data_IF_062730073902
#
_entry.id   IF_062730073902
#
_cell.length_a   1.000
_cell.length_b   1.000
_cell.length_c   1.000
_cell.angle_alpha   90.00
_cell.angle_beta   90.00
_cell.angle_gamma   90.00
#
_symmetry.space_group_name_H-M   'P 1'
#
loop_
_entity.id
_entity.type
_entity.pdbx_description
1 polymer ?
#
# COMPACT_ATOMS: atom_id res chain seq x y z
N UNK A 1 -21.70 -27.16 -4.13
CA UNK A 1 -21.47 -28.41 -4.60
C UNK A 1 -20.12 -28.22 -5.14
N UNK A 2 -19.29 -27.30 -5.15
CA UNK A 2 -17.89 -27.38 -5.61
C UNK A 2 -16.65 -27.14 -4.84
N UNK A 3 -16.99 -27.39 -3.80
CA UNK A 3 -15.67 -27.26 -3.21
C UNK A 3 -15.41 -28.46 -2.83
N UNK A 4 -16.07 -30.19 -2.97
CA UNK A 4 -15.76 -31.15 -2.71
C UNK A 4 -14.51 -32.08 -3.41
N UNK A 5 -14.32 -31.06 -4.65
CA UNK A 5 -13.24 -31.84 -5.79
C UNK A 5 -11.74 -31.55 -5.62
N UNK A 6 -11.40 -30.84 -4.37
CA UNK A 6 -9.89 -30.61 -4.24
C UNK A 6 -9.41 -31.38 -3.03
N UNK A 7 -10.05 -32.09 -2.52
CA UNK A 7 -9.22 -32.88 -1.32
C UNK A 7 -8.48 -34.33 -1.91
N UNK A 8 -8.73 -34.72 -2.92
CA UNK A 8 -7.99 -36.05 -3.33
C UNK A 8 -7.14 -36.40 -4.09
N UNK A 9 -6.17 -35.39 -4.35
CA UNK A 9 -4.52 -35.66 -4.73
C UNK A 9 -3.28 -34.78 -4.07
N UNK A 10 -3.22 -34.88 -2.98
CA UNK A 10 -1.33 -34.64 -2.72
C UNK A 10 -0.47 -35.47 -2.46
N UNK A 11 -0.43 -36.57 -2.60
CA UNK A 11 0.07 -37.84 -1.89
C UNK A 11 1.35 -38.41 -3.44
N UNK A 12 0.70 -38.67 -4.37
CA UNK A 12 1.49 -39.53 -5.28
C UNK A 12 2.28 -37.98 -6.18
N UNK A 13 1.67 -37.08 -6.49
CA UNK A 13 3.11 -35.48 -6.78
C UNK A 13 3.30 -35.57 -5.94
N UNK A 14 3.93 -35.25 -4.39
CA UNK A 14 4.81 -35.22 -4.16
C UNK A 14 6.11 -35.79 -3.97
N UNK A 15 6.30 -37.09 -4.07
CA UNK A 15 6.83 -38.05 -4.33
C UNK A 15 7.78 -38.05 -5.74
N UNK A 16 7.02 -37.69 -6.44
CA UNK A 16 7.31 -37.35 -8.15
C UNK A 16 8.27 -36.32 -8.23
N UNK A 17 8.09 -35.20 -7.55
CA UNK A 17 8.45 -33.86 -7.14
C UNK A 17 9.72 -33.46 -6.48
N UNK A 18 10.07 -34.76 -5.56
CA UNK A 18 11.37 -35.21 -4.74
C UNK A 18 12.48 -35.23 -5.32
N UNK A 19 11.75 -36.57 -6.12
CA UNK A 19 13.16 -37.67 -6.82
C UNK A 19 13.14 -36.66 -8.43
N UNK A 20 12.67 -36.05 -8.29
CA UNK A 20 13.26 -34.91 -9.64
C UNK A 20 13.92 -33.84 -9.03
N UNK A 21 13.41 -33.04 -7.98
CA UNK A 21 14.54 -32.54 -7.12
C UNK A 21 16.01 -33.28 -7.05
N UNK A 22 15.64 -34.46 -6.33
CA UNK A 22 17.52 -35.07 -6.56
C UNK A 22 17.95 -35.41 -7.59
N UNK A 23 17.27 -35.60 -8.82
CA UNK A 23 17.65 -35.81 -10.48
C UNK A 23 18.35 -34.47 -10.73
N UNK A 24 17.75 -33.57 -10.32
CA UNK A 24 18.36 -31.47 -10.59
C UNK A 24 20.06 -31.94 -9.78
N UNK A 25 19.31 -32.09 -8.67
CA UNK A 25 21.02 -31.29 -7.95
C UNK A 25 21.87 -32.27 -7.88
N UNK A 26 21.52 -33.89 -8.15
CA UNK A 26 22.74 -34.75 -8.62
C UNK A 26 23.52 -34.04 -10.02
N UNK A 27 22.75 -33.71 -11.22
CA UNK A 27 22.92 -33.35 -12.35
C UNK A 27 23.62 -31.58 -12.27
N UNK A 28 23.08 -30.99 -11.40
CA UNK A 28 23.57 -29.99 -11.25
C UNK A 28 25.09 -29.67 -9.99
N UNK A 29 25.58 -30.84 -9.84
CA UNK A 29 26.78 -30.84 -9.33
C UNK A 29 27.97 -31.08 -9.99
N UNK A 30 27.38 -32.10 -11.16
CA UNK A 30 28.11 -32.11 -12.15
C UNK A 30 28.71 -31.07 -13.38
N UNK A 31 27.59 -30.79 -13.65
CA UNK A 31 27.17 -29.30 -13.96
C UNK A 31 28.54 -28.20 -13.01
N UNK A 32 28.08 -28.04 -12.29
CA UNK A 32 28.72 -26.96 -11.54
C UNK A 32 30.10 -27.49 -11.46
N UNK A 33 31.06 -28.25 -11.45
CA UNK A 33 32.54 -28.97 -11.81
C UNK A 33 32.77 -28.18 -13.08
N UNK A 34 32.16 -28.52 -14.22
CA UNK A 34 32.45 -28.28 -15.85
C UNK A 34 32.22 -26.34 -15.97
N UNK A 35 31.72 -26.31 -15.03
CA UNK A 35 30.85 -24.16 -15.10
C UNK A 35 32.73 -24.16 -14.58
N UNK A 36 33.09 -24.59 -13.45
CA UNK A 36 34.60 -24.48 -12.82
C UNK A 36 35.49 -24.20 -13.82
N UNK A 37 35.77 -25.50 -14.69
CA UNK A 37 36.85 -25.45 -15.47
C UNK A 37 36.76 -24.50 -16.39
N UNK A 38 35.46 -24.38 -17.04
CA UNK A 38 35.23 -23.47 -17.70
C UNK A 38 35.51 -22.14 -17.54
N UNK A 39 35.10 -21.46 -16.59
CA UNK A 39 35.86 -20.32 -16.03
C UNK A 39 37.08 -19.99 -15.63
N UNK A 40 37.75 -21.30 -15.39
CA UNK A 40 39.13 -20.84 -15.35
C UNK A 40 39.85 -20.83 -16.77
N UNK A 41 39.44 -21.91 -17.70
CA UNK A 41 39.62 -21.05 -19.02
C UNK A 41 39.22 -20.21 -19.98
N UNK A 42 38.26 -19.39 -18.70
CA UNK A 42 38.03 -18.04 -19.66
C UNK A 42 38.38 -16.85 -18.91
N UNK A 43 38.89 -16.72 -17.42
CA UNK A 43 39.96 -16.27 -16.47
C UNK A 43 41.43 -16.10 -17.27
N UNK A 44 41.31 -17.18 -18.01
CA UNK A 44 42.99 -17.76 -18.72
C UNK A 44 43.14 -18.02 -19.93
N UNK A 45 42.92 -17.11 -21.34
CA UNK A 45 42.70 -17.76 -22.36
C UNK A 45 43.53 -18.50 -23.19
N UNK A 46 44.94 -18.83 -22.08
CA UNK A 46 45.88 -19.83 -22.58
C UNK A 46 45.26 -21.10 -22.40
N UNK A 47 44.50 -21.78 -21.36
CA UNK A 47 43.47 -22.59 -21.52
C UNK A 47 42.28 -23.16 -22.57
N UNK A 48 42.51 -23.37 -23.36
CA UNK A 48 41.27 -24.11 -24.05
C UNK A 48 40.55 -24.95 -23.15
N UNK A 49 39.00 -24.91 -23.13
CA UNK A 49 38.32 -25.83 -22.48
C UNK A 49 38.17 -26.46 -23.79
N UNK A 50 37.97 -28.36 -23.16
CA UNK A 50 38.11 -29.33 -24.27
C UNK A 50 36.71 -29.48 -25.03
N UNK A 51 36.76 -29.78 -26.20
CA UNK A 51 35.46 -30.28 -27.43
C UNK A 51 34.40 -31.03 -26.23
N UNK A 52 35.30 -31.65 -25.92
CA UNK A 52 34.44 -33.09 -25.72
C UNK A 52 34.04 -32.46 -24.27
N UNK A 53 34.32 -31.69 -23.39
CA UNK A 53 33.56 -31.39 -22.13
C UNK A 53 32.74 -30.06 -22.43
N UNK A 54 32.75 -29.57 -23.63
CA UNK A 54 31.62 -28.38 -24.17
C UNK A 54 30.38 -29.46 -24.08
N UNK A 55 30.59 -30.39 -24.89
CA UNK A 55 29.50 -31.10 -25.79
C UNK A 55 28.75 -31.38 -24.31
N UNK A 56 29.43 -32.58 -23.30
CA UNK A 56 28.70 -32.67 -22.15
C UNK A 56 28.09 -31.85 -21.26
N UNK A 57 28.97 -30.45 -21.42
CA UNK A 57 27.90 -29.45 -20.67
C UNK A 57 26.97 -28.84 -21.44
N UNK A 58 26.97 -28.71 -22.94
CA UNK A 58 25.47 -28.69 -23.33
C UNK A 58 24.29 -29.78 -23.12
N UNK A 59 24.70 -31.08 -23.05
CA UNK A 59 23.53 -32.23 -22.83
C UNK A 59 23.20 -31.82 -21.34
N UNK A 60 24.02 -32.00 -20.09
CA UNK A 60 23.77 -31.74 -18.80
C UNK A 60 22.84 -30.21 -18.90
N UNK A 61 23.17 -29.58 -19.29
CA UNK A 61 22.41 -27.93 -19.37
C UNK A 61 20.72 -28.03 -20.47
N UNK A 62 20.95 -29.06 -20.95
CA UNK A 62 19.52 -29.07 -22.11
C UNK A 62 18.66 -29.93 -20.84
N UNK A 63 19.59 -30.77 -20.63
CA UNK A 63 18.89 -32.26 -19.39
C UNK A 63 17.87 -31.25 -18.11
N UNK A 64 18.93 -30.84 -17.34
CA UNK A 64 18.68 -29.85 -16.25
C UNK A 64 16.97 -29.06 -16.61
N UNK A 65 17.14 -28.09 -18.00
CA UNK A 65 16.34 -27.00 -18.32
C UNK A 65 15.26 -28.40 -18.44
N UNK A 66 14.79 -29.46 -19.23
CA UNK A 66 13.65 -29.84 -19.72
C UNK A 66 13.06 -30.44 -18.57
N UNK A 67 13.88 -31.13 -17.21
CA UNK A 67 13.72 -30.83 -15.82
C UNK A 67 12.76 -30.09 -15.03
N UNK A 68 13.51 -28.96 -15.16
CA UNK A 68 13.18 -27.43 -14.66
C UNK A 68 12.10 -27.01 -14.98
N UNK A 69 11.55 -26.98 -17.11
CA UNK A 69 10.38 -27.04 -17.45
C UNK A 69 8.77 -27.80 -17.16
N UNK A 70 9.48 -29.04 -16.16
CA UNK A 70 8.12 -30.11 -15.97
C UNK A 70 8.12 -29.83 -14.63
N UNK A 71 8.83 -29.06 -14.14
CA UNK A 71 8.08 -28.23 -12.22
C UNK A 71 7.57 -26.72 -12.74
N UNK A 72 6.22 -26.44 -12.62
CA UNK A 72 6.03 -25.71 -13.04
C UNK A 72 5.84 -24.58 -11.67
N UNK A 73 6.81 -23.41 -12.11
CA UNK A 73 7.33 -22.51 -11.05
C UNK A 73 6.07 -21.54 -11.05
N UNK A 74 6.13 -20.94 -9.59
CA UNK A 74 5.37 -19.76 -9.51
C UNK A 74 5.46 -18.73 -10.13
N UNK A 75 4.67 -17.86 -10.81
CA UNK A 75 4.85 -16.76 -11.19
C UNK A 75 5.74 -16.01 -10.67
N UNK A 76 5.13 -15.64 -9.09
CA UNK A 76 6.26 -14.68 -8.12
C UNK A 76 7.31 -15.19 -8.07
N UNK A 77 8.16 -16.62 -8.38
CA UNK A 77 9.41 -16.93 -8.14
C UNK A 77 9.75 -16.58 -9.70
N UNK A 78 9.44 -16.88 -10.65
CA UNK A 78 10.16 -16.68 -11.69
C UNK A 78 10.29 -14.71 -11.76
N UNK A 79 9.24 -13.79 -11.45
CA UNK A 79 9.47 -12.73 -10.91
C UNK A 79 10.59 -12.12 -10.25
N UNK A 80 10.63 -13.02 -9.25
CA UNK A 80 12.07 -12.28 -8.37
C UNK A 80 13.59 -13.19 -9.01
N UNK A 81 13.69 -14.36 -9.32
CA UNK A 81 14.56 -14.54 -10.49
C UNK A 81 14.95 -13.58 -11.36
N UNK A 82 14.26 -12.86 -12.45
CA UNK A 82 14.20 -11.76 -13.71
C UNK A 82 14.92 -10.73 -12.72
N UNK A 83 14.13 -10.01 -11.70
CA UNK A 83 14.74 -9.34 -10.85
C UNK A 83 15.91 -9.70 -10.53
N UNK A 84 16.23 -10.51 -9.76
CA UNK A 84 18.00 -10.89 -9.84
C UNK A 84 18.90 -11.05 -10.42
N UNK A 85 18.35 -11.43 -12.10
CA UNK A 85 19.27 -10.97 -13.23
C UNK A 85 19.19 -9.85 -13.52
N UNK A 86 18.27 -8.98 -13.52
CA UNK A 86 18.29 -7.85 -13.84
C UNK A 86 19.08 -6.94 -13.31
N UNK A 87 19.52 -7.18 -11.68
CA UNK A 87 19.75 -6.43 -10.50
C UNK A 87 21.61 -6.58 -10.97
N UNK A 88 21.87 -7.88 -11.57
CA UNK A 88 23.52 -8.25 -11.84
C UNK A 88 23.38 -7.44 -13.05
N UNK A 89 22.64 -7.45 -14.00
CA UNK A 89 23.02 -6.77 -15.37
C UNK A 89 23.36 -5.38 -15.20
N UNK A 90 22.07 -4.69 -14.25
CA UNK A 90 22.73 -3.29 -13.83
C UNK A 90 23.83 -3.16 -13.29
N UNK A 91 24.42 -4.05 -12.33
CA UNK A 91 25.78 -4.24 -11.67
C UNK A 91 26.97 -3.87 -12.93
N UNK A 92 26.93 -4.78 -13.72
CA UNK A 92 27.93 -5.10 -15.27
C UNK A 92 27.54 -4.20 -16.06
N UNK A 93 26.65 -3.37 -16.34
CA UNK A 93 25.87 -1.90 -17.25
C UNK A 93 27.02 -1.27 -16.37
N UNK A 94 26.91 -1.05 -15.50
CA UNK A 94 27.50 -0.03 -14.32
C UNK A 94 29.40 0.27 -14.67
N UNK A 95 29.59 -0.93 -14.10
CA UNK A 95 30.88 -1.27 -14.44
C UNK A 95 31.44 -0.45 -15.71
N UNK A 96 30.98 -1.26 -16.70
CA UNK A 96 31.13 -1.08 -18.16
C UNK A 96 31.04 0.25 -18.63
N UNK A 97 30.47 1.25 -17.92
CA UNK A 97 29.94 2.69 -18.18
C UNK A 97 31.18 3.08 -17.09
N UNK A 98 31.77 2.79 -16.28
CA UNK A 98 32.80 2.96 -15.75
C UNK A 98 34.27 3.08 -16.70
N UNK A 99 34.14 2.22 -17.22
CA UNK A 99 35.52 1.69 -18.35
C UNK A 99 35.21 2.92 -19.06
N UNK A 100 34.33 2.94 -19.59
CA UNK A 100 33.97 3.46 -20.79
C UNK A 100 34.33 5.09 -20.72
N UNK A 101 33.70 5.47 -19.40
CA UNK A 101 34.42 6.66 -18.49
C UNK A 101 35.69 7.27 -18.88
N UNK A 102 36.62 6.18 -18.49
CA UNK A 102 37.94 6.08 -18.17
C UNK A 102 38.55 6.21 -19.55
N UNK A 103 37.95 5.44 -20.39
CA UNK A 103 38.35 5.33 -21.95
C UNK A 103 38.35 6.97 -22.61
N UNK A 104 37.19 7.60 -22.43
CA UNK A 104 37.20 8.75 -22.66
C UNK A 104 38.08 9.53 -22.29
N UNK A 105 38.20 9.52 -20.91
CA UNK A 105 39.41 10.58 -20.05
C UNK A 105 40.57 9.84 -20.69
N UNK A 106 41.05 8.93 -21.72
CA UNK A 106 42.31 8.34 -21.90
C UNK A 106 42.23 8.94 -23.51
N UNK A 107 40.94 9.89 -23.80
CA UNK A 107 40.72 10.18 -25.56
C UNK A 107 41.36 8.67 -26.46
N UNK A 108 40.41 7.68 -26.50
CA UNK A 108 40.42 6.53 -26.66
C UNK A 108 39.17 6.26 -27.73
N UNK A 109 39.21 5.80 -29.04
CA UNK A 109 37.97 5.87 -30.06
C UNK A 109 37.05 4.96 -29.21
N UNK A 110 35.99 5.15 -28.90
CA UNK A 110 35.11 4.65 -28.32
C UNK A 110 34.53 3.37 -29.00
N UNK A 111 34.67 3.10 -30.20
CA UNK A 111 34.08 2.43 -30.99
C UNK A 111 35.24 0.90 -31.02
N UNK A 112 36.59 1.66 -30.86
CA UNK A 112 38.25 1.15 -30.78
C UNK A 112 38.11 0.49 -29.82
N UNK A 113 37.88 0.75 -28.58
CA UNK A 113 37.75 0.49 -26.77
C UNK A 113 36.55 -0.68 -27.39
N UNK A 114 35.41 -0.55 -27.38
CA UNK A 114 34.19 -1.56 -27.23
C UNK A 114 34.42 -2.90 -27.70
N UNK A 115 35.44 -2.82 -29.02
CA UNK A 115 35.79 -3.77 -29.57
C UNK A 115 36.80 -4.75 -29.00
N UNK A 116 37.85 -4.01 -28.28
CA UNK A 116 38.75 -4.79 -27.62
C UNK A 116 38.22 -4.84 -26.37
N UNK A 117 37.66 -4.41 -25.81
CA UNK A 117 36.88 -4.74 -24.40
C UNK A 117 35.77 -5.98 -24.54
N UNK A 118 34.98 -6.06 -25.34
CA UNK A 118 34.00 -7.34 -25.42
C UNK A 118 34.56 -8.76 -25.83
N UNK A 119 34.06 -9.22 -24.88
CA UNK A 119 34.43 -10.54 -24.69
C UNK A 119 36.02 -10.71 -24.11
N UNK A 120 36.91 -9.99 -23.44
CA UNK A 120 37.63 -9.81 -22.44
C UNK A 120 37.48 -8.96 -21.32
N UNK A 121 36.25 -8.85 -20.89
CA UNK A 121 35.89 -8.24 -19.80
C UNK A 121 36.54 -9.00 -18.51
N UNK A 122 36.63 -10.60 -18.50
CA UNK A 122 37.19 -11.23 -17.19
C UNK A 122 38.76 -11.78 -17.47
N UNK A 123 39.22 -11.35 -18.83
CA UNK A 123 40.89 -11.34 -18.68
C UNK A 123 41.84 -10.60 -18.19
N UNK A 124 42.11 -11.43 -17.13
CA UNK A 124 43.19 -11.05 -16.49
C UNK A 124 44.90 -10.02 -17.14
N UNK A 125 45.18 -10.99 -18.38
CA UNK A 125 45.88 -10.52 -19.17
C UNK A 125 45.88 -9.18 -20.43
N UNK A 126 44.67 -8.86 -19.92
CA UNK A 126 43.74 -8.16 -21.05
C UNK A 126 44.57 -6.28 -20.89
N UNK A 127 45.10 -6.18 -19.93
CA UNK A 127 45.62 -4.92 -19.72
C UNK A 127 47.31 -4.93 -20.65
N UNK A 128 47.84 -6.01 -20.32
CA UNK A 128 49.42 -6.07 -20.33
C UNK A 128 49.31 -6.48 -22.32
N UNK A 129 48.04 -6.70 -22.71
CA UNK A 129 47.83 -6.63 -23.91
C UNK A 129 47.60 -5.44 -24.62
N UNK A 130 46.50 -4.92 -24.13
CA UNK A 130 46.23 -3.39 -24.44
C UNK A 130 47.35 -2.37 -24.19
N UNK A 131 48.23 -2.46 -23.61
CA UNK A 131 49.30 -1.90 -23.72
C UNK A 131 50.14 -1.63 -24.41
N UNK A 132 50.09 -2.91 -25.47
CA UNK A 132 51.02 -3.33 -26.23
C UNK A 132 50.48 -2.96 -27.99
N UNK A 133 48.83 -2.00 -27.86
CA UNK A 133 48.17 -1.47 -28.64
C UNK A 133 48.95 0.34 -29.10
N UNK A 134 49.33 0.17 -30.34
CA UNK A 134 50.34 1.24 -31.14
C UNK A 134 49.30 2.33 -31.60
N UNK A 135 47.85 2.32 -30.76
CA UNK A 135 47.12 3.33 -31.01
C UNK A 135 46.67 4.24 -30.09
N UNK A 136 46.30 5.41 -30.66
CA UNK A 136 46.23 6.74 -29.76
C UNK A 136 45.69 6.71 -28.13
N UNK A 137 46.10 7.18 -27.38
CA UNK A 137 45.58 6.97 -25.78
C UNK A 137 45.48 5.50 -24.98
N UNK A 138 46.09 5.03 -25.79
CA UNK A 138 45.92 3.05 -24.96
C UNK A 138 47.33 3.14 -23.60
N UNK A 139 48.17 3.85 -24.26
CA UNK A 139 49.41 4.21 -23.48
C UNK A 139 49.19 5.29 -21.92
N UNK A 140 48.30 5.85 -22.44
CA UNK A 140 48.03 6.69 -20.98
C UNK A 140 46.91 6.07 -20.68
N UNK A 141 46.17 5.36 -20.94
CA UNK A 141 44.98 4.56 -20.67
C UNK A 141 45.26 3.12 -19.38
N UNK A 142 46.61 2.53 -19.96
CA UNK A 142 47.03 1.91 -19.01
C UNK A 142 48.51 2.11 -17.78
N UNK A 143 49.01 3.19 -18.08
CA UNK A 143 49.69 3.97 -17.16
C UNK A 143 48.87 4.61 -16.04
N UNK A 144 48.47 5.56 -16.76
CA UNK A 144 47.47 6.39 -15.06
C UNK A 144 46.58 5.61 -14.60
N UNK A 145 45.80 5.05 -15.65
CA UNK A 145 44.29 4.54 -14.62
C UNK A 145 44.71 3.13 -14.13
N UNK A 146 45.68 2.37 -14.34
CA UNK A 146 46.09 1.10 -13.77
C UNK A 146 45.19 0.94 -12.27
N UNK A 147 45.48 1.53 -11.26
CA UNK A 147 45.19 1.47 -10.30
C UNK A 147 42.91 1.35 -10.33
N UNK A 148 42.29 2.13 -10.91
CA UNK A 148 41.08 2.23 -11.26
C UNK A 148 40.96 1.49 -11.96
N UNK A 149 41.28 0.93 -13.19
CA UNK A 149 40.87 -0.40 -13.85
C UNK A 149 41.64 -1.51 -13.53
N UNK A 150 41.93 -1.67 -12.11
CA UNK A 150 42.63 -2.91 -11.38
C UNK A 150 41.18 -2.93 -10.36
N UNK A 151 40.64 -2.20 -9.66
CA UNK A 151 39.31 -2.19 -9.24
C UNK A 151 37.98 -2.97 -9.71
N UNK A 152 37.93 -1.64 -10.86
CA UNK A 152 36.45 -2.19 -11.33
C UNK A 152 36.81 -3.60 -12.27
N UNK A 153 38.14 -4.27 -12.63
CA UNK A 153 38.20 -5.62 -12.92
C UNK A 153 38.25 -6.58 -11.71
N UNK A 154 38.81 -6.54 -10.74
CA UNK A 154 38.62 -7.17 -9.38
C UNK A 154 36.99 -7.24 -9.10
N UNK A 155 36.21 -5.91 -9.19
CA UNK A 155 34.63 -5.95 -9.11
C UNK A 155 33.69 -6.91 -10.07
N UNK A 156 34.73 -6.46 -11.32
CA UNK A 156 33.99 -7.67 -12.63
C UNK A 156 33.97 -9.50 -12.20
N UNK A 157 35.58 -9.31 -11.98
CA UNK A 157 35.78 -10.86 -11.49
C UNK A 157 34.93 -11.21 -10.77
N UNK A 158 34.67 -10.46 -9.36
CA UNK A 158 33.39 -11.06 -8.29
C UNK A 158 32.26 -11.29 -8.70
N UNK A 159 31.66 -10.53 -9.68
CA UNK A 159 30.42 -10.87 -10.53
C UNK A 159 30.66 -11.65 -10.89
N UNK A 160 31.33 -12.27 -12.22
CA UNK A 160 31.61 -13.64 -12.92
C UNK A 160 31.58 -14.56 -12.45
N UNK A 161 32.78 -14.96 -10.94
CA UNK A 161 32.61 -16.07 -9.93
C UNK A 161 31.14 -16.16 -9.42
N UNK A 162 30.38 -14.97 -9.23
CA UNK A 162 29.06 -15.31 -8.72
C UNK A 162 27.92 -15.62 -9.90
N UNK A 163 28.14 -15.47 -11.27
CA UNK A 163 27.20 -16.29 -12.40
C UNK A 163 27.87 -17.47 -12.77
N UNK A 164 29.33 -17.50 -12.60
CA UNK A 164 29.75 -18.47 -12.84
C UNK A 164 29.61 -19.12 -14.86
N UNK A 165 29.39 -18.11 -15.25
CA UNK A 165 29.18 -17.93 -16.40
C UNK A 165 29.98 -16.73 -17.38
N UNK A 166 30.37 -17.15 -18.33
CA UNK A 166 30.60 -15.53 -19.31
C UNK A 166 30.17 -14.67 -19.34
N UNK A 167 30.54 -13.61 -19.46
CA UNK A 167 29.37 -11.96 -18.99
C UNK A 167 28.92 -11.75 -20.62
N UNK A 168 29.39 -11.96 -21.83
CA UNK A 168 29.27 -12.18 -23.12
C UNK A 168 27.85 -13.12 -23.49
N UNK A 169 27.70 -14.54 -22.48
CA UNK A 169 27.10 -15.75 -22.46
C UNK A 169 25.57 -14.90 -21.92
N UNK A 170 26.02 -14.25 -20.70
CA UNK A 170 24.54 -13.80 -19.67
C UNK A 170 24.36 -12.66 -20.55
N UNK A 171 24.93 -11.61 -21.21
CA UNK A 171 24.08 -10.47 -21.78
C UNK A 171 23.20 -10.91 -22.90
N UNK A 172 23.71 -12.62 -23.60
CA UNK A 172 22.84 -12.74 -24.59
C UNK A 172 21.01 -13.37 -23.74
N UNK A 173 21.65 -14.14 -22.70
CA UNK A 173 20.29 -14.67 -21.71
C UNK A 173 19.22 -13.57 -21.38
N UNK A 174 20.04 -12.47 -20.63
CA UNK A 174 19.39 -11.20 -20.13
C UNK A 174 18.43 -10.78 -21.58
N UNK A 175 19.19 -10.69 -22.86
CA UNK A 175 18.49 -10.34 -24.04
C UNK A 175 17.38 -11.04 -24.36
N UNK A 176 17.58 -12.19 -24.46
CA UNK A 176 16.69 -13.49 -24.61
C UNK A 176 15.35 -12.84 -23.63
N UNK A 177 15.29 -13.09 -22.68
CA UNK A 177 14.49 -12.55 -20.86
C UNK A 177 14.11 -11.68 -21.59
N UNK A 178 14.16 -10.04 -22.24
CA UNK A 178 14.05 -9.03 -22.41
C UNK A 178 13.43 -9.17 -23.74
N UNK A 179 13.68 -9.95 -24.26
CA UNK A 179 12.65 -9.91 -26.09
C UNK A 179 11.17 -10.60 -25.37
N UNK A 180 11.53 -11.71 -24.57
CA UNK A 180 10.51 -12.40 -24.29
C UNK A 180 9.58 -11.55 -23.65
N UNK A 181 9.38 -10.83 -22.69
CA UNK A 181 9.13 -10.30 -22.08
C UNK A 181 8.21 -9.08 -22.60
N UNK A 182 8.66 -8.42 -23.84
CA UNK A 182 8.90 -7.59 -25.03
C UNK A 182 7.25 -7.80 -25.41
N UNK A 183 7.89 -9.25 -25.51
CA UNK A 183 6.49 -10.03 -26.58
C UNK A 183 5.13 -10.58 -25.78
N UNK A 184 5.50 -11.23 -24.16
CA UNK A 184 4.70 -10.84 -23.77
C UNK A 184 3.33 -9.47 -23.06
N UNK A 185 4.58 -8.62 -23.17
CA UNK A 185 3.95 -7.37 -22.83
C UNK A 185 2.65 -6.99 -24.01
N UNK A 186 3.04 -6.89 -25.28
CA UNK A 186 2.97 -6.48 -26.58
C UNK A 186 1.35 -7.45 -26.73
N UNK A 187 1.41 -8.68 -26.65
CA UNK A 187 0.45 -9.48 -26.64
C UNK A 187 -0.50 -8.91 -25.44
N UNK A 188 -0.37 -8.84 -24.11
CA UNK A 188 -1.01 -8.60 -23.15
C UNK A 188 -2.13 -7.28 -23.67
N UNK A 189 -0.93 -6.19 -23.99
CA UNK A 189 -1.51 -5.19 -24.76
C UNK A 189 -2.64 -5.35 -25.17
N UNK A 190 -2.42 -5.99 -26.64
CA UNK A 190 -3.38 -6.46 -27.69
C UNK A 190 -4.92 -7.06 -27.24
N UNK A 191 -4.52 -7.72 -26.24
CA UNK A 191 -5.55 -9.02 -25.96
C UNK A 191 -6.73 -7.61 -24.84
N UNK A 192 -5.83 -6.30 -24.48
CA UNK A 192 -6.76 -5.71 -23.65
C UNK A 192 -7.39 -4.45 -24.48
N UNK A 193 -6.99 -4.11 -25.42
CA UNK A 193 -7.21 -3.00 -26.38
C UNK A 193 -8.60 -4.00 -27.40
N UNK A 194 -8.61 -5.49 -27.62
CA UNK A 194 -9.25 -5.72 -28.04
C UNK A 194 -10.62 -5.75 -27.36
N UNK A 195 -10.16 -5.91 -26.38
CA UNK A 195 -11.89 -6.55 -25.38
C UNK A 195 -12.59 -5.14 -24.38
N UNK A 196 -11.62 -3.93 -24.99
CA UNK A 196 -12.13 -2.60 -24.49
C UNK A 196 -13.82 -2.22 -24.39
N UNK A 197 -14.17 -2.86 -25.82
CA UNK A 197 -15.55 -3.09 -25.73
C UNK A 197 -16.52 -3.54 -24.93
N UNK A 198 -15.79 -4.68 -24.32
CA UNK A 198 -16.65 -5.51 -22.87
C UNK A 198 -16.93 -4.74 -22.08
N UNK A 199 -15.77 -4.07 -21.74
CA UNK A 199 -16.08 -3.10 -20.41
C UNK A 199 -16.77 -1.74 -20.56
N UNK A 200 -17.06 -1.46 -21.57
CA UNK A 200 -18.06 -0.01 -21.78
C UNK A 200 -19.09 -1.04 -21.92
N UNK A 201 -19.25 -2.41 -22.34
CA UNK A 201 -20.82 -3.05 -22.04
C UNK A 201 -21.63 -2.98 -21.09
N UNK A 202 -20.57 -3.30 -20.09
CA UNK A 202 -20.58 -3.90 -18.81
C UNK A 202 -20.55 -2.60 -18.02
N UNK A 203 -19.64 -1.60 -18.05
CA UNK A 203 -19.94 -0.62 -17.41
C UNK A 203 -21.03 0.80 -17.42
N UNK A 204 -21.90 0.79 -18.63
CA UNK A 204 -23.55 1.02 -19.39
C UNK A 204 -24.55 0.53 -18.62
N UNK A 205 -24.48 -1.07 -17.59
CA UNK A 205 -25.08 -1.19 -16.72
C UNK A 205 -24.95 -0.35 -15.24
N UNK A 206 -23.83 -0.23 -14.81
CA UNK A 206 -23.99 0.69 -13.38
C UNK A 206 -23.87 2.11 -13.52
N UNK A 207 -24.42 2.48 -14.60
CA UNK A 207 -24.55 4.05 -14.62
C UNK A 207 -25.73 4.53 -13.74
N UNK A 208 -25.91 5.70 -13.19
CA UNK A 208 -26.21 6.52 -12.04
C UNK A 208 -26.12 5.79 -10.35
N UNK A 209 -24.93 5.42 -10.48
CA UNK A 209 -24.90 4.73 -8.91
C UNK A 209 -23.50 5.23 -7.99
N UNK A 210 -23.77 6.94 -8.53
CA UNK A 210 -23.14 7.54 -7.68
C UNK A 210 -21.56 7.48 -8.54
N UNK A 211 -20.93 7.13 -9.08
CA UNK A 211 -19.72 7.41 -10.23
C UNK A 211 -20.22 7.43 -11.53
N UNK A 212 -18.73 8.26 -12.03
CA UNK A 212 -19.07 9.15 -13.12
C UNK A 212 -19.13 8.03 -14.30
N UNK A 213 -19.61 7.78 -15.45
CA UNK A 213 -19.44 6.60 -16.46
C UNK A 213 -18.02 6.31 -16.94
N UNK A 214 -17.18 7.21 -17.32
CA UNK A 214 -15.63 7.53 -17.56
C UNK A 214 -15.14 6.60 -16.39
N UNK A 215 -15.19 6.82 -14.92
CA UNK A 215 -14.42 6.22 -13.96
C UNK A 215 -15.54 4.84 -13.75
N UNK A 216 -16.31 4.62 -14.11
CA UNK A 216 -16.82 3.00 -14.23
C UNK A 216 -15.93 2.33 -15.39
N UNK A 217 -15.74 2.87 -16.51
CA UNK A 217 -14.88 2.37 -17.83
C UNK A 217 -13.81 2.35 -17.30
N UNK A 218 -12.71 3.13 -16.97
CA UNK A 218 -11.68 3.14 -16.23
C UNK A 218 -11.79 1.98 -15.07
N UNK A 219 -11.78 2.02 -13.72
CA UNK A 219 -12.07 0.83 -13.14
C UNK A 219 -12.17 -0.52 -13.76
N UNK A 220 -13.22 -0.60 -14.76
CA UNK A 220 -13.71 -1.44 -15.72
C UNK A 220 -12.53 -1.97 -16.36
N UNK A 221 -11.42 -1.13 -17.38
CA UNK A 221 -9.94 -1.42 -17.54
C UNK A 221 -9.26 -2.07 -16.38
N UNK A 222 -8.84 -1.38 -14.99
CA UNK A 222 -8.27 -2.10 -14.25
C UNK A 222 -8.66 -3.78 -13.59
N UNK A 223 -10.18 -3.51 -13.53
CA UNK A 223 -10.13 -4.79 -13.70
C UNK A 223 -10.40 -5.90 -14.93
N UNK A 224 -9.95 -5.49 -16.24
CA UNK A 224 -9.66 -6.23 -17.14
C UNK A 224 -8.20 -6.63 -17.18
N UNK A 225 -7.35 -5.63 -17.13
CA UNK A 225 -5.94 -5.83 -16.81
C UNK A 225 -5.57 -7.07 -16.01
N UNK A 226 -5.74 -6.87 -14.54
CA UNK A 226 -6.19 -8.09 -14.02
C UNK A 226 -6.59 -9.53 -14.41
N UNK A 227 -7.68 -9.29 -15.27
CA UNK A 227 -8.23 -10.73 -15.96
C UNK A 227 -7.28 -11.10 -16.72
N UNK A 228 -6.53 -10.33 -18.24
CA UNK A 228 -6.05 -10.41 -18.81
C UNK A 228 -4.26 -11.58 -17.95
N UNK A 229 -3.99 -10.84 -17.03
CA UNK A 229 -2.78 -11.30 -16.39
C UNK A 229 -2.94 -12.55 -15.96
N UNK A 230 -3.92 -12.55 -15.11
CA UNK A 230 -4.65 -14.12 -14.52
C UNK A 230 -5.31 -15.23 -15.59
N UNK A 231 -5.15 -14.93 -16.60
CA UNK A 231 -6.19 -16.00 -17.51
C UNK A 231 -5.29 -17.18 -17.51
N UNK A 232 -5.68 -18.11 -17.94
CA UNK A 232 -5.42 -19.46 -18.46
C UNK A 232 -5.79 -20.24 -19.62
N UNK A 233 -4.81 -20.10 -20.67
CA UNK A 233 -6.06 -20.46 -22.10
C UNK A 233 -6.09 -21.83 -21.81
N UNK A 234 -5.28 -22.43 -21.38
CA UNK A 234 -5.35 -24.18 -21.42
C UNK A 234 -6.55 -24.77 -20.27
N UNK A 235 -6.71 -23.99 -19.37
CA UNK A 235 -8.57 -24.46 -18.97
C UNK A 235 -9.57 -24.61 -19.39
N UNK A 236 -9.30 -24.02 -20.79
CA UNK A 236 -10.58 -24.00 -22.33
C UNK A 236 -11.55 -23.07 -22.18
N UNK A 237 -11.70 -22.36 -21.41
CA UNK A 237 -12.48 -21.45 -20.99
C UNK A 237 -12.59 -20.19 -21.89
N UNK A 238 -14.03 -19.56 -22.30
CA UNK A 238 -13.54 -18.25 -23.14
C UNK A 238 -13.18 -17.14 -22.76
N UNK A 239 -12.27 -16.27 -22.96
CA UNK A 239 -11.57 -14.91 -21.92
C UNK A 239 -12.96 -13.90 -21.66
N UNK A 240 -13.94 -14.08 -22.35
CA UNK A 240 -14.95 -13.41 -21.92
C UNK A 240 -15.62 -13.27 -20.94
N UNK A 241 -15.72 -14.65 -20.56
CA UNK A 241 -16.65 -15.38 -19.41
C UNK A 241 -16.08 -15.05 -18.14
N UNK A 242 -14.40 -15.28 -18.05
CA UNK A 242 -13.76 -14.74 -16.95
C UNK A 242 -13.20 -13.31 -16.51
N UNK A 243 -13.16 -12.90 -17.72
CA UNK A 243 -13.17 -10.95 -17.87
C UNK A 243 -14.28 -10.48 -17.16
N UNK A 244 -15.50 -11.05 -17.83
CA UNK A 244 -16.58 -10.80 -17.08
C UNK A 244 -16.69 -10.48 -15.74
N UNK A 245 -16.24 -11.61 -15.06
CA UNK A 245 -16.27 -11.64 -13.50
C UNK A 245 -15.32 -10.44 -12.75
N UNK A 246 -14.23 -10.13 -13.56
CA UNK A 246 -13.12 -9.64 -12.78
C UNK A 246 -13.46 -8.18 -13.15
N UNK A 247 -14.09 -7.74 -14.47
CA UNK A 247 -14.36 -6.16 -14.87
C UNK A 247 -15.74 -5.79 -13.86
N UNK A 248 -16.81 -7.02 -13.42
CA UNK A 248 -18.12 -6.45 -12.71
C UNK A 248 -17.21 -6.46 -10.70
N UNK A 249 -16.52 -7.08 -11.00
CA UNK A 249 -15.96 -7.13 -9.47
C UNK A 249 -15.08 -5.67 -9.08
N UNK A 250 -14.51 -5.02 -10.10
CA UNK A 250 -13.56 -4.51 -9.95
C UNK A 250 -14.99 -2.89 -9.92
N UNK A 251 -15.43 -3.05 -10.86
CA UNK A 251 -16.81 -1.83 -10.60
C UNK A 251 -17.50 -1.73 -9.44
N UNK A 252 -18.12 -2.98 -9.40
CA UNK A 252 -18.83 -3.01 -8.17
C UNK A 252 -18.10 -2.73 -6.35
N UNK A 253 -16.84 -3.25 -6.39
CA UNK A 253 -16.22 -2.51 -5.44
C UNK A 253 -15.69 -1.07 -5.79
N UNK A 254 -15.39 -0.23 -7.07
CA UNK A 254 -15.14 1.13 -6.94
C UNK A 254 -16.45 1.71 -6.42
N UNK A 255 -17.74 1.41 -6.77
CA UNK A 255 -18.89 1.78 -6.32
C UNK A 255 -19.04 1.86 -4.69
N UNK A 256 -18.76 1.02 -4.23
CA UNK A 256 -18.86 0.60 -2.64
C UNK A 256 -17.73 1.75 -2.31
N UNK A 257 -16.49 1.74 -2.86
CA UNK A 257 -15.26 2.66 -1.94
C UNK A 257 -15.41 3.72 -2.16
N UNK A 258 -15.80 4.65 -3.38
CA UNK A 258 -16.04 5.82 -3.97
C UNK A 258 -16.99 6.45 -4.31
N UNK A 259 -18.32 5.83 -4.24
CA UNK A 259 -19.80 6.34 -4.74
C UNK A 259 -20.30 7.55 -3.59
N UNK A 260 -19.56 7.80 -2.13
CA UNK A 260 -20.11 8.25 -0.87
C UNK A 260 -19.47 9.09 -1.03
N UNK A 261 -20.11 10.09 -0.47
CA UNK A 261 -19.54 11.63 0.11
C UNK A 261 -18.57 11.27 1.59
N UNK A 262 -19.86 10.00 2.11
CA UNK A 262 -18.69 9.66 3.84
C UNK A 262 -18.66 8.17 3.46
N UNK A 263 -17.52 7.90 3.19
CA UNK A 263 -16.98 6.51 2.93
C UNK A 263 -17.18 5.35 4.13
N UNK A 264 -17.87 4.22 3.23
CA UNK A 264 -18.57 3.14 4.00
C UNK A 264 -17.76 2.37 3.94
N UNK A 265 -17.48 1.39 4.57
CA UNK A 265 -17.13 -0.26 4.58
C UNK A 265 -17.66 -1.37 3.45
N UNK A 266 -16.98 -1.73 2.94
CA UNK A 266 -18.14 -2.67 1.62
C UNK A 266 -18.72 -3.64 2.89
N UNK A 267 -18.58 -4.45 3.16
CA UNK A 267 -19.33 -5.29 4.32
C UNK A 267 -20.63 -4.82 4.61
N UNK A 268 -20.46 -3.41 5.01
CA UNK A 268 -21.84 -2.77 5.37
C UNK A 268 -22.62 -2.52 4.35
N UNK A 269 -22.16 -1.92 2.83
CA UNK A 269 -22.52 -1.68 1.39
C UNK A 269 -23.41 -2.94 1.64
N UNK A 270 -22.64 -4.31 1.63
CA UNK A 270 -23.29 -5.16 0.87
C UNK A 270 -24.78 -5.46 1.75
N UNK A 271 -24.88 -5.09 2.99
CA UNK A 271 -25.78 -5.20 4.65
C UNK A 271 -27.07 -4.35 3.75
N UNK A 272 -26.48 -3.29 3.51
CA UNK A 272 -27.45 -2.13 2.97
C UNK A 272 -27.86 -2.56 2.28
N UNK A 273 -27.35 -2.97 0.90
CA UNK A 273 -28.18 -3.85 0.03
C UNK A 273 -28.98 -5.03 -0.41
N UNK A 274 -28.54 -5.79 1.23
CA UNK A 274 -29.22 -7.06 1.40
C UNK A 274 -30.76 -6.21 1.71
N UNK A 275 -31.00 -5.30 3.06
CA UNK A 275 -31.58 -4.75 3.79
C UNK A 275 -32.70 -3.98 2.72
N UNK A 276 -32.36 -2.89 1.80
CA UNK A 276 -32.94 -2.42 0.78
C UNK A 276 -34.00 -3.42 -0.39
N UNK A 277 -33.00 -4.63 -0.49
CA UNK A 277 -33.80 -5.69 -1.21
C UNK A 277 -35.06 -6.42 -0.35
N UNK A 278 -34.98 -6.48 0.58
CA UNK A 278 -36.06 -7.10 1.67
C UNK A 278 -37.27 -6.44 1.95
N UNK A 279 -36.32 -4.72 2.14
CA UNK A 279 -37.67 -3.64 2.21
C UNK A 279 -38.40 -3.05 0.85
N UNK A 280 -37.56 -3.74 -0.56
CA UNK A 280 -38.83 -3.47 -1.52
C UNK A 280 -39.59 -4.90 -1.66
N UNK A 281 -39.13 -5.87 -1.39
CA UNK A 281 -39.77 -7.36 -1.13
C UNK A 281 -41.21 -6.85 -0.08
N UNK A 282 -40.78 -6.71 0.56
CA UNK A 282 -42.03 -6.57 2.07
C UNK A 282 -42.99 -5.40 1.04
N UNK A 283 -42.19 -3.89 0.68
CA UNK A 283 -43.20 -3.21 0.18
C UNK A 283 -44.47 -3.80 -0.68
N UNK A 284 -43.90 -4.61 -1.58
CA UNK A 284 -44.95 -5.30 -2.47
C UNK A 284 -45.48 -5.88 -1.88
N UNK A 285 -45.35 -7.15 -1.17
CA UNK A 285 -46.47 -8.06 -0.45
C UNK A 285 -47.47 -7.41 0.26
N UNK A 286 -47.03 -6.40 1.22
CA UNK A 286 -47.75 -5.26 2.62
C UNK A 286 -48.51 -4.17 1.74
N UNK A 287 -47.88 -3.65 0.53
CA UNK A 287 -48.20 -2.63 -0.32
C UNK A 287 -48.33 -1.23 0.78
N UNK A 288 -47.49 -0.88 1.95
CA UNK A 288 -46.49 -0.14 2.60
C UNK A 288 -45.25 -0.01 2.94
N UNK A 289 -44.83 0.66 3.59
CA UNK A 289 -43.55 1.07 4.09
C UNK A 289 -43.18 -0.23 5.28
N UNK A 290 -42.23 -0.73 5.08
CA UNK A 290 -42.15 -2.11 6.53
C UNK A 290 -41.65 -1.07 7.55
N UNK A 291 -41.96 -1.61 8.80
CA UNK A 291 -41.04 -1.28 10.17
C UNK A 291 -39.46 -1.84 10.12
N UNK A 292 -38.84 -1.37 10.93
CA UNK A 292 -37.61 -1.93 11.22
C UNK A 292 -37.86 -3.67 11.81
N UNK A 293 -38.75 -3.55 12.98
CA UNK A 293 -39.16 -4.82 12.92
C UNK A 293 -39.31 -5.55 12.55
N UNK A 294 -40.10 -5.69 11.69
CA UNK A 294 -40.78 -6.50 10.52
C UNK A 294 -39.47 -6.67 9.41
N UNK A 295 -37.97 -5.67 8.37
CA UNK A 295 -37.14 -5.80 8.17
C UNK A 295 -36.15 -7.01 9.11
N UNK A 296 -36.05 -6.71 10.12
CA UNK A 296 -35.21 -7.01 11.13
C UNK A 296 -35.92 -8.77 11.11
N UNK A 297 -36.97 -9.34 11.57
CA UNK A 297 -37.68 -10.65 11.52
C UNK A 297 -36.76 -11.38 10.08
N UNK A 298 -37.46 -10.63 8.57
CA UNK A 298 -37.22 -11.19 7.55
C UNK A 298 -35.58 -11.45 7.19
N UNK A 299 -35.03 -10.48 7.54
CA UNK A 299 -33.10 -11.08 7.47
C UNK A 299 -32.78 -11.39 8.78
N UNK A 300 -32.94 -11.76 10.30
CA UNK A 300 -32.61 -12.23 11.31
C UNK A 300 -31.69 -11.22 11.87
N UNK A 301 -32.13 -10.64 11.68
CA UNK A 301 -30.98 -9.39 12.53
C UNK A 301 -31.47 -8.77 13.61
N UNK A 302 -30.63 -8.25 14.69
CA UNK A 302 -30.98 -7.86 15.92
C UNK A 302 -31.90 -6.48 15.54
N UNK A 303 -33.44 -5.77 15.56
CA UNK A 303 -33.62 -4.51 14.83
C UNK A 303 -32.96 -2.95 15.77
N UNK A 304 -32.34 -3.36 16.50
CA UNK A 304 -31.04 -1.89 16.84
C UNK A 304 -30.18 -1.99 15.79
N UNK A 305 -29.68 -3.15 15.26
CA UNK A 305 -28.84 -2.70 13.73
C UNK A 305 -29.38 -2.80 13.24
N UNK A 306 -30.80 -2.99 12.34
CA UNK A 306 -31.36 -2.57 11.55
C UNK A 306 -31.58 -1.47 11.41
N UNK A 307 -32.08 -0.55 12.70
CA UNK A 307 -32.21 0.76 12.64
C UNK A 307 -30.80 1.62 12.47
N UNK A 308 -29.54 1.22 12.85
CA UNK A 308 -28.47 1.99 13.06
C UNK A 308 -28.12 2.07 11.47
N UNK A 309 -28.69 0.78 10.57
CA UNK A 309 -28.04 -0.09 9.00
C UNK A 309 -28.72 1.37 8.17
N UNK A 310 -30.54 1.60 8.29
CA UNK A 310 -31.10 1.97 7.89
C UNK A 310 -30.29 3.70 7.79
N UNK A 311 -30.25 4.21 9.57
CA UNK A 311 -29.58 5.45 9.52
C UNK A 311 -28.39 5.93 8.45
N UNK A 312 -27.55 5.11 8.60
CA UNK A 312 -26.03 4.65 7.63
C UNK A 312 -26.13 4.88 6.16
N UNK A 313 -27.47 4.28 5.96
CA UNK A 313 -27.94 4.01 4.68
C UNK A 313 -27.89 5.83 3.75
N UNK A 314 -28.56 6.70 4.46
CA UNK A 314 -29.10 7.64 4.08
C UNK A 314 -27.76 8.77 3.44
N UNK A 315 -27.99 9.37 2.70
CA UNK A 315 -27.54 10.03 1.89
C UNK A 315 -26.98 11.73 2.48
N UNK A 316 -25.61 11.86 2.40
CA UNK A 316 -26.37 13.67 2.84
C UNK A 316 -26.59 14.87 2.28
N UNK A 317 -27.10 15.52 2.19
CA UNK A 317 -28.14 16.72 1.65
C UNK A 317 -26.64 18.01 1.64
N UNK A 318 -26.78 18.64 0.57
CA UNK A 318 -26.01 19.47 0.03
C UNK A 318 -26.90 20.78 0.86
N UNK A 319 -25.62 21.84 1.78
CA UNK A 319 -26.13 22.73 2.57
C UNK A 319 -26.24 23.80 1.72
N UNK A 320 -26.09 23.58 0.97
CA UNK A 320 -26.73 24.84 -0.54
C UNK A 320 -27.86 24.53 -1.41
N UNK A 321 -28.29 23.44 -1.05
CA UNK A 321 -29.50 22.66 -1.73
C UNK A 321 -30.66 24.42 -1.13
N UNK A 322 -31.10 24.74 -2.62
CA UNK A 322 -32.14 25.66 -2.42
C UNK A 322 -33.58 25.51 -1.98
N UNK A 323 -34.34 25.42 -1.10
CA UNK A 323 -35.25 24.89 -0.07
C UNK A 323 -36.73 26.28 -0.33
N UNK A 324 -37.63 25.17 -0.92
CA UNK A 324 -38.80 25.83 -1.43
C UNK A 324 -38.80 26.77 -3.08
N UNK A 325 -39.60 27.40 -3.39
CA UNK A 325 -39.42 28.13 -4.96
C UNK A 325 -38.98 29.14 -5.46
N UNK A 326 -38.12 29.64 -3.53
CA UNK A 326 -37.09 30.89 -3.79
C UNK A 326 -35.68 30.41 -4.09
N UNK A 327 -34.93 30.96 -5.10
CA UNK A 327 -33.39 30.82 -5.27
C UNK A 327 -32.47 31.05 -3.97
N UNK A 328 -33.20 32.67 -3.36
CA UNK A 328 -32.62 33.18 -2.06
C UNK A 328 -32.24 32.65 -0.63
N UNK A 329 -32.78 31.25 -0.46
CA UNK A 329 -32.67 30.82 0.74
C UNK A 329 -32.34 29.09 0.88
N UNK A 330 -30.87 28.54 1.15
CA UNK A 330 -30.47 28.19 1.55
C UNK A 330 -30.81 26.86 2.83
N UNK A 331 -30.52 25.05 2.90
CA UNK A 331 -30.90 24.66 3.80
C UNK A 331 -29.74 24.66 4.59
N UNK A 332 -28.75 25.24 4.68
CA UNK A 332 -27.27 25.74 5.53
C UNK A 332 -28.01 26.95 6.31
N UNK A 333 -29.08 28.12 6.23
CA UNK A 333 -29.87 29.02 6.52
C UNK A 333 -30.79 28.58 7.72
N UNK A 334 -31.55 27.65 7.94
CA UNK A 334 -32.01 26.83 9.09
C UNK A 334 -31.19 25.64 9.97
N UNK A 335 -29.73 25.60 9.70
CA UNK A 335 -29.05 24.59 10.82
C UNK A 335 -28.82 26.01 11.69
N UNK A 336 -29.20 25.81 13.43
CA UNK A 336 -28.95 26.47 14.08
C UNK A 336 -27.36 26.39 14.63
N UNK A 337 -26.79 27.47 14.83
CA UNK A 337 -25.09 27.62 15.40
C UNK A 337 -25.67 27.32 17.19
N UNK A 338 -24.88 25.89 16.95
CA UNK A 338 -24.98 25.65 18.69
C UNK A 338 -23.67 26.14 19.06
N UNK A 339 -23.13 26.65 18.73
CA UNK A 339 -21.78 27.12 19.52
C UNK A 339 -22.03 28.31 19.80
N UNK A 340 -22.99 29.25 19.00
CA UNK A 340 -23.12 30.39 19.60
C UNK A 340 -23.83 30.40 20.92
N UNK A 341 -23.34 31.36 21.73
CA UNK A 341 -23.78 31.47 23.61
C UNK A 341 -24.95 32.08 23.28
N UNK A 342 -26.21 31.67 24.02
CA UNK A 342 -27.25 32.45 24.03
C UNK A 342 -26.87 33.36 24.85
N UNK A 343 -27.42 34.75 24.42
CA UNK A 343 -26.99 36.16 25.04
C UNK A 343 -28.11 36.30 26.70
N UNK A 344 -28.92 35.31 26.88
CA UNK A 344 -29.37 35.00 28.41
C UNK A 344 -28.64 34.03 28.78
N UNK A 345 -28.33 33.25 28.81
CA UNK A 345 -27.13 32.04 29.54
C UNK A 345 -26.01 32.75 29.65
N UNK A 346 -25.48 33.24 28.65
CA UNK A 346 -23.91 34.27 28.83
C UNK A 346 -24.23 35.25 29.91
N UNK A 347 -25.17 36.57 30.07
CA UNK A 347 -25.55 36.96 30.69
C UNK A 347 -25.54 36.74 32.17
N UNK A 348 -26.61 35.44 32.37
CA UNK A 348 -26.64 34.74 33.72
C UNK A 348 -25.59 34.06 34.41
N UNK A 349 -24.36 33.76 33.77
CA UNK A 349 -23.12 33.56 33.96
C UNK A 349 -22.33 34.46 34.38
N UNK A 350 -22.56 35.87 33.47
CA UNK A 350 -21.69 36.77 33.80
C UNK A 350 -22.37 37.35 35.44
N UNK A 351 -23.55 37.36 35.70
CA UNK A 351 -24.23 37.60 36.73
C UNK A 351 -24.00 36.99 38.10
N UNK A 352 -23.90 35.28 37.87
CA UNK A 352 -23.39 34.30 38.47
C UNK A 352 -21.79 34.59 39.09
N UNK A 353 -21.09 34.67 38.02
CA UNK A 353 -19.48 35.58 38.37
C UNK A 353 -19.54 36.20 39.39
N UNK A 354 -20.05 37.37 39.06
CA UNK A 354 -20.16 38.68 40.32
C UNK A 354 -20.69 38.51 41.56
N UNK A 355 -21.75 37.82 41.74
CA UNK A 355 -22.51 37.15 42.94
C UNK A 355 -21.38 36.29 43.30
N UNK A 356 -20.45 35.16 43.09
CA UNK A 356 -19.57 34.26 43.36
C UNK A 356 -18.45 35.39 43.88
N UNK A 357 -18.18 36.05 43.23
CA UNK A 357 -17.16 37.24 43.99
C UNK A 357 -17.68 37.96 45.43
N UNK A 358 -19.03 38.63 44.99
CA UNK A 358 -19.70 39.27 46.16
C UNK A 358 -19.62 37.62 47.53
N UNK A 359 -20.06 36.62 47.43
CA UNK A 359 -19.93 36.15 48.34
C UNK A 359 -18.41 35.39 49.05
N UNK A 360 -17.24 35.40 47.79
CA UNK A 360 -15.92 35.39 48.35
C UNK A 360 -14.97 35.98 49.08
N UNK A 361 -15.68 37.66 48.77
CA UNK A 361 -15.35 38.56 49.64
C UNK A 361 -15.50 38.11 50.60
N UNK A 362 -16.81 37.79 51.79
CA UNK A 362 -17.13 37.77 52.51
C UNK A 362 -16.41 36.54 53.48
N UNK A 363 -14.99 35.89 52.56
CA UNK A 363 -14.60 35.07 53.22
C UNK A 363 -13.35 35.59 53.55
N UNK A 364 -12.25 34.79 54.34
CA UNK A 364 -11.05 35.21 54.55
C UNK A 364 -10.20 34.90 53.21
N UNK A 365 -9.20 36.03 53.29
CA UNK A 365 -8.54 36.61 52.02
C UNK A 365 -7.44 35.02 51.78
N UNK A 366 -7.04 34.66 52.55
CA UNK A 366 -6.37 32.93 52.11
C UNK A 366 -7.37 32.12 52.08
N UNK A 367 -8.88 31.83 52.14
CA UNK A 367 -9.60 31.13 51.92
C UNK A 367 -9.84 31.58 50.97
N UNK A 368 -10.50 32.80 50.41
CA UNK A 368 -10.85 33.13 48.86
C UNK A 368 -9.89 32.84 48.18
N UNK A 369 -8.45 33.38 48.72
CA UNK A 369 -7.06 33.40 47.04
C UNK A 369 -6.97 31.68 46.89
N UNK A 370 -7.66 30.74 48.06
CA UNK A 370 -7.25 29.36 47.65
C UNK A 370 -8.40 28.75 46.76
N UNK A 371 -9.78 29.01 47.07
CA UNK A 371 -11.00 28.59 46.10
C UNK A 371 -10.70 29.23 45.06
N UNK A 372 -10.32 30.69 44.85
CA UNK A 372 -9.85 31.05 43.27
C UNK A 372 -9.11 30.77 42.57
N UNK A 373 -7.95 30.34 43.11
CA UNK A 373 -6.79 29.64 42.30
C UNK A 373 -7.45 27.79 42.05
N UNK A 374 -7.62 27.71 43.12
CA UNK A 374 -8.37 25.82 42.69
C UNK A 374 -9.25 25.59 41.61
N UNK A 375 -10.23 26.76 41.97
CA UNK A 375 -11.28 26.36 40.57
C UNK A 375 -11.60 27.35 39.19
N UNK A 376 -10.32 28.19 39.17
CA UNK A 376 -9.63 29.54 38.15
C UNK A 376 -11.07 30.07 37.81
N UNK A 377 -11.01 30.76 39.25
CA UNK A 377 -12.03 31.56 38.78
C UNK A 377 -12.20 32.97 38.56
N UNK A 378 -10.60 33.12 38.58
CA UNK A 378 -10.08 34.59 38.08
C UNK A 378 -9.45 34.25 36.56
N UNK A 379 -8.49 33.38 36.57
CA UNK A 379 -8.02 33.25 34.94
C UNK A 379 -8.46 32.28 34.38
N UNK A 380 -9.59 31.58 34.62
CA UNK A 380 -10.32 30.07 33.95
C UNK A 380 -9.53 28.96 33.77
N UNK A 381 -8.36 28.73 34.62
CA UNK A 381 -7.78 27.51 34.67
C UNK A 381 -7.73 26.78 36.06
N UNK A 382 -8.52 25.88 36.73
CA UNK A 382 -8.75 24.91 37.66
C UNK A 382 -7.07 24.23 38.03
N UNK A 383 -6.47 24.84 39.10
CA UNK A 383 -5.55 24.24 39.45
C UNK A 383 -5.51 22.71 40.35
N UNK A 384 -4.16 22.06 40.50
CA UNK A 384 -4.67 20.69 41.59
C UNK A 384 -3.95 21.69 42.57
N UNK A 385 -4.17 20.27 43.82
CA UNK A 385 -3.81 20.91 45.01
C UNK A 385 -2.35 21.00 45.54
N UNK A 386 -1.81 20.62 44.60
CA UNK A 386 0.04 20.13 44.38
C UNK A 386 0.54 21.29 44.07
N UNK A 387 -0.45 22.20 42.95
CA UNK A 387 -0.07 23.69 42.26
C UNK A 387 -0.35 24.44 43.55
N UNK A 388 -1.50 24.60 43.61
CA UNK A 388 -2.13 25.90 44.99
C UNK A 388 -0.55 25.74 46.19
N UNK A 389 -0.79 24.24 46.25
CA UNK A 389 0.58 24.15 48.05
C UNK A 389 1.53 24.77 47.22
N UNK A 390 2.02 24.53 46.32
CA UNK A 390 3.66 24.99 45.51
C UNK A 390 3.45 26.62 46.06
N UNK A 391 2.00 27.30 45.27
CA UNK A 391 2.06 28.36 45.25
C UNK A 391 2.05 28.86 46.29
N UNK A 392 1.25 28.98 47.58
CA UNK A 392 1.39 29.42 49.24
C UNK A 392 2.25 28.49 49.66
N UNK A 393 3.03 27.89 49.60
CA UNK A 393 4.19 27.24 49.85
C UNK A 393 3.67 26.60 51.39
N UNK A 394 2.30 25.81 51.45
CA UNK A 394 2.34 25.02 52.25
C UNK A 394 1.75 23.79 51.53
N UNK A 395 1.77 22.61 52.49
CA UNK A 395 1.44 20.93 52.16
C UNK A 395 -0.04 20.50 51.21
N UNK A 396 0.09 20.18 50.53
CA UNK A 396 -1.44 19.63 49.79
C UNK A 396 -2.22 19.36 50.64
N UNK A 397 -2.21 18.67 51.69
CA UNK A 397 -3.27 18.26 52.82
C UNK A 397 -3.44 20.06 53.63
N UNK A 398 -2.63 20.36 54.03
CA UNK A 398 -3.17 21.92 54.43
C UNK A 398 -4.13 22.79 53.27
N UNK A 399 -3.77 23.06 52.12
CA UNK A 399 -4.47 23.09 51.22
C UNK A 399 -5.94 23.04 51.07
N UNK A 400 -6.01 21.27 51.43
CA UNK A 400 -7.42 20.32 51.21
C UNK A 400 -8.37 20.92 52.54
N UNK A 401 -7.72 21.15 53.57
CA UNK A 401 -8.20 21.41 54.76
C UNK A 401 -8.76 23.03 54.77
N UNK A 402 -7.98 23.94 54.23
CA UNK A 402 -8.27 25.51 54.12
C UNK A 402 -9.88 25.06 52.80
N UNK A 403 -9.67 24.33 51.79
CA UNK A 403 -10.85 24.11 50.77
C UNK A 403 -11.81 23.68 51.51
N UNK A 404 -11.95 22.79 52.20
CA UNK A 404 -13.12 21.96 52.76
C UNK A 404 -13.39 23.15 54.09
N UNK A 405 -12.80 23.67 54.66
CA UNK A 405 -13.13 24.45 55.39
C UNK A 405 -13.97 26.08 55.15
N UNK A 406 -13.42 26.52 54.15
CA UNK A 406 -14.03 27.31 53.24
C UNK A 406 -15.58 27.12 52.44
N UNK A 407 -15.00 25.96 51.56
CA UNK A 407 -16.44 25.11 51.29
C UNK A 407 -18.08 25.02 52.15
N UNK A 408 -17.19 24.92 53.25
CA UNK A 408 -18.28 24.64 54.64
C UNK A 408 -19.12 26.23 54.89
N UNK A 409 -17.78 26.56 55.09
CA UNK A 409 -18.20 28.41 55.48
C UNK A 409 -19.54 28.96 54.21
N UNK A 410 -18.79 28.54 53.32
CA UNK A 410 -19.94 28.69 51.65
C UNK A 410 -21.15 28.55 51.70
N UNK A 411 -21.52 26.99 52.37
CA UNK A 411 -22.84 26.36 52.71
C UNK A 411 -23.59 26.87 53.90
N UNK A 412 -23.30 28.03 54.46
CA UNK A 412 -23.88 28.79 55.65
C UNK A 412 -24.98 29.20 54.92
N UNK A 413 -26.22 29.26 55.75
CA UNK A 413 -27.87 29.43 55.10
C UNK A 413 -27.96 31.21 54.16
N UNK A 414 -26.99 31.99 55.26
CA UNK A 414 -27.00 33.71 54.57
C UNK A 414 -26.38 33.80 53.25
N UNK A 415 -25.62 32.76 52.68
CA UNK A 415 -24.66 32.83 51.52
C UNK A 415 -24.96 31.62 50.50
N UNK A 416 -26.14 31.10 51.06
CA UNK A 416 -26.48 29.83 49.96
C UNK A 416 -27.84 31.14 49.63
N UNK A 417 -28.15 31.69 50.49
CA UNK A 417 -29.70 32.70 49.65
C UNK A 417 -28.81 33.88 48.40
N UNK A 418 -27.67 33.87 48.64
CA UNK A 418 -27.23 35.23 47.92
C UNK A 418 -27.30 34.29 46.37
N UNK A 419 -26.97 33.12 46.27
CA UNK A 419 -26.86 32.11 45.19
C UNK A 419 -28.44 31.41 44.92
N UNK A 420 -29.19 31.49 45.54
CA UNK A 420 -30.11 30.47 45.32
C UNK A 420 -31.03 30.74 44.00
N UNK A 421 -31.28 32.03 43.43
CA UNK A 421 -31.58 32.25 42.33
C UNK A 421 -31.17 31.43 40.67
N UNK A 422 -29.99 30.25 41.01
CA UNK A 422 -28.88 30.88 40.07
C UNK A 422 -28.64 28.69 40.50
N UNK A 423 -29.08 28.06 41.20
CA UNK A 423 -29.52 26.89 41.51
C UNK A 423 -30.00 26.44 40.51
N UNK A 424 -31.12 26.78 40.22
CA UNK A 424 -32.29 26.40 40.01
C UNK A 424 -32.06 26.74 37.80
N UNK A 425 -30.86 27.50 38.25
CA UNK A 425 -30.56 27.53 36.75
C UNK A 425 -30.11 26.59 35.69
N UNK A 426 -29.24 25.39 36.65
CA UNK A 426 -28.21 24.72 36.41
C UNK A 426 -29.17 23.27 36.70
N UNK A 427 -30.60 23.00 36.51
CA UNK A 427 -31.37 22.22 35.99
C UNK A 427 -32.36 21.84 35.11
N UNK A 428 -31.87 22.94 34.57
CA UNK A 428 -33.18 23.55 32.95
C UNK A 428 -31.76 23.00 32.05
#
# INVERSE_FOLDING_TARGET
QAEDGIRDQPRSRGLGDVYKRQDIDNKYIKLKELEKKRMKATFDKSKKFSEKDEVKYQELKTSIAELLNSLNFHNNRIEALIDQLYGINKAITNLDSAFVKISDKARINRKEFIAEYKGFELDENWLGRVAKLSSRGWDVFAKNHNTEIGELKAEMAKIGKLINIDISEFRKIVQKVKKGENEARSAKKEMVEANLRLVISIAKKYTNRGLQFLDLIQEGNIGLMKAVDKFEYRRGYKFSTYATWWIRQAITRSIADQARTIRIPVHMIETINKLMRVQKQLVQEYGREPSADEIAEEIHLPVQRVRAVLKMAQQPISLQAPVGDSDDTSFGDFIEDISAENPMESTGFAMLKDKIKDVLDTLNERERAVLEQRFGLCDGYSRTLEEVGKQFEVTRERIRQIEAKALRKMRHPTRIRKLEGFIEMSYM
#
